data_IF_001957809189
#
_entry.id   IF_001957809189
#
_cell.length_a   1.000
_cell.length_b   1.000
_cell.length_c   1.000
_cell.angle_alpha   90.00
_cell.angle_beta   90.00
_cell.angle_gamma   90.00
#
_symmetry.space_group_name_H-M   'P 1'
#
loop_
_entity.id
_entity.type
_entity.pdbx_description
1 polymer ?
#
# COMPACT_ATOMS: atom_id res chain seq x y z
N UNK A 1 -26.49 -41.41 26.02
CA UNK A 1 -25.27 -41.03 26.61
C UNK A 1 -23.93 -41.11 25.22
N UNK A 2 -24.31 -42.19 24.66
CA UNK A 2 -23.79 -41.93 23.32
C UNK A 2 -23.96 -41.43 22.34
N UNK A 3 -24.89 -40.83 22.13
CA UNK A 3 -25.49 -39.47 21.14
C UNK A 3 -24.62 -37.88 21.53
N UNK A 4 -24.90 -37.59 22.84
CA UNK A 4 -24.23 -36.88 23.51
C UNK A 4 -22.99 -36.45 23.56
N UNK A 5 -22.30 -38.32 23.56
CA UNK A 5 -20.95 -37.41 23.41
C UNK A 5 -20.27 -37.15 22.15
N UNK A 6 -21.48 -38.39 21.18
CA UNK A 6 -20.70 -37.89 19.51
C UNK A 6 -20.99 -36.67 19.46
N UNK A 7 -21.69 -35.33 19.99
CA UNK A 7 -22.04 -34.27 19.60
C UNK A 7 -21.42 -33.29 20.16
N UNK A 8 -20.51 -33.90 21.26
CA UNK A 8 -19.65 -32.67 21.82
C UNK A 8 -18.38 -33.10 21.35
N UNK A 9 -18.04 -34.28 20.52
CA UNK A 9 -16.35 -34.47 20.05
C UNK A 9 -16.71 -33.99 18.61
N UNK A 10 -18.17 -33.85 17.96
CA UNK A 10 -18.39 -33.09 16.52
C UNK A 10 -18.10 -31.10 16.80
N UNK A 11 -18.53 -31.12 18.40
CA UNK A 11 -18.44 -29.67 18.29
C UNK A 11 -16.87 -29.44 18.58
N UNK A 12 -16.25 -29.56 18.96
CA UNK A 12 -14.89 -29.57 19.54
C UNK A 12 -13.90 -29.57 18.05
N UNK A 13 -14.19 -30.68 17.19
CA UNK A 13 -13.60 -30.58 15.46
C UNK A 13 -13.52 -29.35 15.07
N UNK A 14 -15.10 -28.66 14.71
CA UNK A 14 -15.17 -27.76 14.79
C UNK A 14 -15.01 -26.64 15.10
N UNK A 15 -14.79 -26.30 16.72
CA UNK A 15 -13.95 -25.69 16.99
C UNK A 15 -12.67 -25.60 16.73
N UNK A 16 -11.63 -26.75 16.53
CA UNK A 16 -10.39 -27.05 16.45
C UNK A 16 -10.75 -26.44 15.01
N UNK A 17 -11.41 -26.95 14.39
CA UNK A 17 -10.63 -26.58 12.55
C UNK A 17 -11.49 -24.78 12.19
N UNK A 18 -12.10 -24.41 12.76
CA UNK A 18 -12.46 -22.94 13.06
C UNK A 18 -11.70 -21.78 13.39
N UNK A 19 -10.82 -22.59 14.44
CA UNK A 19 -9.61 -21.81 15.11
C UNK A 19 -8.17 -21.93 14.48
N UNK A 20 -8.37 -23.60 13.58
CA UNK A 20 -6.84 -23.37 12.91
C UNK A 20 -6.73 -22.76 11.85
N UNK A 21 -8.14 -22.64 10.73
CA UNK A 21 -8.51 -21.72 9.52
C UNK A 21 -8.24 -19.86 9.93
N UNK A 22 -8.85 -19.70 11.31
CA UNK A 22 -8.67 -18.33 11.87
C UNK A 22 -7.24 -17.98 12.21
N UNK A 23 -6.66 -18.55 12.88
CA UNK A 23 -4.73 -18.92 12.72
C UNK A 23 -3.98 -19.04 11.41
N UNK A 24 -3.92 -19.22 10.59
CA UNK A 24 -3.67 -19.24 9.35
C UNK A 24 -3.83 -18.11 8.63
N UNK A 25 -4.93 -17.69 8.22
CA UNK A 25 -5.53 -16.34 7.73
C UNK A 25 -5.22 -15.07 8.49
N UNK A 26 -4.56 -15.32 9.98
CA UNK A 26 -4.14 -14.02 10.77
C UNK A 26 -2.86 -14.45 10.62
N UNK A 27 -2.31 -15.13 10.65
CA UNK A 27 -0.37 -15.44 9.85
C UNK A 27 0.28 -14.99 8.85
N UNK A 28 -0.64 -14.96 7.78
CA UNK A 28 0.04 -14.94 6.79
C UNK A 28 -0.60 -14.01 5.98
N UNK A 29 0.19 -13.39 4.98
CA UNK A 29 -0.29 -12.69 3.74
C UNK A 29 -1.32 -13.32 2.30
N UNK A 30 -2.32 -13.00 1.88
CA UNK A 30 -3.05 -13.63 0.86
C UNK A 30 -2.62 -13.28 -0.24
N UNK A 31 -1.99 -14.42 -0.87
CA UNK A 31 -1.17 -14.18 -2.56
C UNK A 31 -1.44 -15.68 -3.38
N UNK A 32 -2.95 -15.70 -3.39
CA UNK A 32 -3.16 -17.06 -3.91
C UNK A 32 -2.51 -17.57 -5.54
N UNK A 33 -2.55 -16.69 -6.43
CA UNK A 33 -2.15 -16.61 -7.41
C UNK A 33 -0.12 -16.54 -7.77
N UNK A 34 0.23 -16.47 -6.48
CA UNK A 34 1.97 -16.49 -6.41
C UNK A 34 2.67 -14.91 -7.22
N UNK A 35 1.60 -14.26 -7.41
CA UNK A 35 2.00 -12.88 -8.30
C UNK A 35 3.16 -12.12 -7.89
N UNK A 36 4.17 -11.83 -9.06
CA UNK A 36 5.36 -11.38 -8.57
C UNK A 36 5.39 -9.90 -8.39
N UNK A 37 4.59 -9.27 -8.92
CA UNK A 37 4.00 -8.12 -9.49
C UNK A 37 2.77 -7.58 -8.83
N UNK A 38 2.49 -6.39 -8.59
CA UNK A 38 0.89 -5.63 -8.39
C UNK A 38 0.12 -6.13 -9.57
N UNK A 39 0.86 -5.84 -11.11
CA UNK A 39 -0.24 -6.17 -11.78
C UNK A 39 -0.50 -7.67 -12.34
N UNK A 40 0.15 -9.07 -11.82
CA UNK A 40 0.13 -9.67 -11.88
C UNK A 40 -0.70 -10.56 -11.07
N UNK A 41 -1.82 -9.48 -10.09
CA UNK A 41 -2.58 -9.91 -9.04
C UNK A 41 -3.74 -9.97 -9.93
N UNK A 42 -4.80 -10.68 -10.01
CA UNK A 42 -6.14 -11.05 -10.64
C UNK A 42 -6.88 -9.55 -10.27
N UNK A 43 -7.63 -8.77 -11.13
CA UNK A 43 -8.47 -8.38 -11.06
C UNK A 43 -9.71 -9.33 -10.16
N UNK A 44 -11.05 -8.22 -9.50
CA UNK A 44 -12.13 -9.09 -9.11
C UNK A 44 -12.81 -9.58 -10.49
N UNK A 45 -13.17 -10.72 -9.96
CA UNK A 45 -14.70 -11.68 -11.08
C UNK A 45 -15.90 -10.01 -11.42
N UNK A 46 -15.60 -10.10 -12.90
CA UNK A 46 -16.70 -9.02 -13.26
C UNK A 46 -15.65 -8.03 -13.81
N UNK A 47 -14.48 -7.71 -13.49
CA UNK A 47 -14.37 -6.22 -13.20
C UNK A 47 -12.71 -6.26 -14.44
N UNK A 48 -13.04 -5.02 -15.56
CA UNK A 48 -11.58 -5.11 -16.16
C UNK A 48 -10.57 -3.62 -15.02
N UNK A 49 -9.36 -3.88 -15.58
CA UNK A 49 -8.23 -3.06 -15.08
C UNK A 49 -8.92 -1.68 -16.01
N UNK A 50 -8.46 -0.72 -15.75
CA UNK A 50 -8.10 0.41 -16.19
C UNK A 50 -6.91 0.58 -17.06
N UNK A 51 -6.76 1.10 -18.09
CA UNK A 51 -5.95 1.42 -19.17
C UNK A 51 -4.53 1.94 -18.19
N UNK A 52 -3.62 1.25 -18.65
CA UNK A 52 -1.93 2.15 -17.91
C UNK A 52 -1.26 1.97 -19.12
N UNK A 53 -1.06 3.75 -19.58
CA UNK A 53 -0.41 3.51 -20.56
C UNK A 53 0.90 3.65 -20.50
N UNK A 54 1.71 2.84 -21.09
CA UNK A 54 3.56 2.84 -20.89
C UNK A 54 3.77 4.39 -20.77
N UNK A 55 4.92 3.79 -19.65
CA UNK A 55 5.68 4.73 -18.90
C UNK A 55 5.00 5.83 -18.25
N UNK A 56 3.54 5.54 -18.09
CA UNK A 56 2.73 6.66 -17.33
C UNK A 56 3.17 5.69 -15.62
N UNK A 57 3.12 6.23 -14.99
CA UNK A 57 2.62 6.49 -13.33
C UNK A 57 1.79 5.24 -12.58
N UNK A 58 0.78 5.37 -13.68
CA UNK A 58 0.03 3.60 -13.53
C UNK A 58 0.66 2.13 -13.60
N UNK A 59 1.39 2.44 -14.94
CA UNK A 59 2.19 1.32 -15.43
C UNK A 59 3.58 1.30 -14.27
N UNK A 60 3.94 2.10 -13.74
CA UNK A 60 4.98 1.82 -12.57
C UNK A 60 4.81 1.32 -11.73
N UNK A 61 3.19 1.65 -10.66
CA UNK A 61 2.73 0.92 -9.68
C UNK A 61 2.58 -0.66 -10.37
N UNK A 62 1.98 -1.01 -11.15
CA UNK A 62 1.56 -1.89 -11.46
C UNK A 62 2.25 -2.96 -11.44
N UNK A 63 4.25 -2.58 -11.75
CA UNK A 63 5.62 -3.07 -12.35
C UNK A 63 6.01 -3.24 -10.65
N UNK A 64 5.60 -2.92 -9.57
CA UNK A 64 6.16 -2.78 -8.43
C UNK A 64 6.23 -4.45 -7.87
N UNK A 65 7.77 -4.94 -7.64
CA UNK A 65 7.95 -6.17 -7.11
C UNK A 65 7.28 -6.37 -5.74
N UNK A 66 6.42 -7.71 -6.06
CA UNK A 66 6.12 -8.44 -4.54
C UNK A 66 7.01 -9.29 -4.23
N UNK A 67 6.84 -9.23 -2.63
CA UNK A 67 7.94 -9.95 -2.33
C UNK A 67 7.58 -11.61 -2.51
N UNK A 68 8.22 -13.02 -1.89
CA UNK A 68 7.68 -14.07 -2.24
C UNK A 68 6.15 -14.39 -1.67
N UNK A 69 5.15 -15.47 -2.05
CA UNK A 69 4.25 -15.33 -1.50
C UNK A 69 4.39 -15.87 -0.17
N UNK A 70 3.28 -15.41 0.31
CA UNK A 70 3.30 -15.47 1.95
C UNK A 70 4.20 -14.99 2.93
N UNK A 71 5.18 -13.71 2.74
CA UNK A 71 5.78 -13.11 3.35
C UNK A 71 4.85 -12.11 3.97
N UNK A 72 5.30 -12.15 5.07
CA UNK A 72 4.52 -11.89 6.37
C UNK A 72 4.35 -9.84 6.16
N UNK A 73 3.75 -9.25 6.45
CA UNK A 73 3.49 -8.23 7.02
C UNK A 73 3.89 -7.73 8.28
N UNK A 74 5.10 -6.81 8.71
CA UNK A 74 5.71 -6.95 10.11
C UNK A 74 5.56 -5.26 10.23
N UNK A 75 5.44 -5.09 11.72
CA UNK A 75 5.17 -3.94 12.33
C UNK A 75 6.44 -3.32 12.57
N UNK A 76 6.45 -2.13 12.43
CA UNK A 76 7.62 -0.95 12.62
C UNK A 76 8.35 -1.29 13.85
N UNK A 77 7.66 -1.62 14.92
CA UNK A 77 8.20 -2.10 16.23
C UNK A 77 8.90 -3.60 16.25
N UNK A 78 8.77 -4.40 15.65
CA UNK A 78 8.63 -5.83 15.41
C UNK A 78 7.29 -6.32 15.43
N UNK A 79 7.06 -7.47 15.23
CA UNK A 79 6.24 -8.28 15.51
C UNK A 79 5.26 -8.42 14.10
N UNK A 80 4.58 -9.27 13.78
CA UNK A 80 3.33 -9.62 12.59
C UNK A 80 2.28 -8.78 13.23
N UNK A 81 1.80 -7.81 12.07
CA UNK A 81 0.52 -7.20 11.92
C UNK A 81 -0.61 -8.11 11.92
N UNK A 82 -1.45 -8.11 12.60
CA UNK A 82 -3.20 -8.39 12.76
C UNK A 82 -3.32 -8.56 11.40
N UNK A 83 -4.53 -9.72 10.94
CA UNK A 83 -5.02 -9.78 9.85
C UNK A 83 -4.62 -9.99 8.33
N UNK A 84 -3.24 -10.87 8.38
CA UNK A 84 -2.50 -10.61 7.70
C UNK A 84 -3.12 -11.41 6.17
N UNK A 85 -4.21 -12.29 6.33
CA UNK A 85 -5.20 -12.22 5.18
C UNK A 85 -5.61 -11.13 4.80
N UNK A 86 -5.74 -10.26 5.19
CA UNK A 86 -6.51 -8.59 4.17
C UNK A 86 -5.08 -7.92 3.84
N UNK A 87 -3.99 -8.51 3.32
CA UNK A 87 -3.00 -8.14 3.05
C UNK A 87 -2.85 -9.12 1.42
N UNK A 88 -3.04 -8.73 0.32
CA UNK A 88 -3.15 -9.68 -0.81
C UNK A 88 -0.90 -9.71 -1.36
N UNK A 89 0.02 -9.00 -1.01
CA UNK A 89 1.35 -9.13 -0.97
C UNK A 89 2.02 -8.20 -0.27
N UNK A 90 3.29 -8.23 -0.31
CA UNK A 90 4.08 -7.22 0.26
C UNK A 90 5.13 -7.16 -1.25
N UNK A 91 5.25 -5.48 -1.00
CA UNK A 91 6.11 -5.04 -2.46
C UNK A 91 7.55 -5.04 -1.47
N UNK A 92 8.04 -5.47 -2.17
CA UNK A 92 9.81 -6.11 -2.27
C UNK A 92 9.86 -4.50 -2.46
N UNK A 93 10.12 -3.82 -1.47
CA UNK A 93 11.34 -2.15 -2.11
C UNK A 93 11.84 -2.12 -0.34
N UNK A 94 13.20 -1.95 -0.50
CA UNK A 94 13.95 -1.76 0.74
C UNK A 94 13.51 -0.06 1.55
N UNK A 95 13.09 -0.15 2.47
CA UNK A 95 13.01 1.05 3.45
C UNK A 95 14.23 1.81 3.47
N UNK A 96 14.27 3.33 2.86
CA UNK A 96 15.15 4.07 3.28
C UNK A 96 15.46 4.73 4.47
N UNK A 97 15.06 4.48 5.54
CA UNK A 97 14.63 4.81 6.90
C UNK A 97 13.82 4.40 7.91
N UNK A 98 14.03 3.99 9.01
CA UNK A 98 13.24 3.55 10.18
C UNK A 98 12.23 4.46 10.27
N UNK A 99 12.18 5.19 9.36
CA UNK A 99 11.16 6.75 9.90
C UNK A 99 10.24 6.41 8.77
N UNK A 100 10.13 5.69 7.94
CA UNK A 100 9.60 5.45 6.46
C UNK A 100 8.03 5.12 7.22
N UNK A 101 6.99 6.06 7.16
CA UNK A 101 5.78 5.40 7.07
C UNK A 101 4.47 5.64 5.91
N UNK A 102 3.10 5.78 6.44
CA UNK A 102 2.73 5.96 5.27
C UNK A 102 2.78 6.66 4.00
N UNK A 103 2.79 7.82 4.50
CA UNK A 103 2.85 9.00 4.24
C UNK A 103 4.23 9.22 2.90
N UNK A 104 5.11 8.78 3.81
CA UNK A 104 6.25 8.85 3.47
C UNK A 104 6.56 7.52 1.74
N UNK A 105 5.91 6.72 1.85
CA UNK A 105 5.83 5.72 0.99
C UNK A 105 5.51 6.42 -0.30
N UNK A 106 3.98 7.17 -0.17
CA UNK A 106 2.92 7.66 -0.65
C UNK A 106 4.05 8.32 -1.76
N UNK A 107 4.74 9.50 -1.43
CA UNK A 107 5.16 9.97 -1.66
C UNK A 107 6.45 9.44 -2.00
N UNK A 108 7.59 8.65 -1.58
CA UNK A 108 8.36 7.98 -2.57
C UNK A 108 7.91 7.52 -3.26
N UNK A 109 7.01 6.51 -3.57
CA UNK A 109 7.00 6.11 -4.62
C UNK A 109 6.08 6.86 -6.10
N UNK A 110 5.66 8.13 -5.86
CA UNK A 110 5.80 8.95 -6.61
C UNK A 110 7.56 10.17 -7.58
N UNK A 111 8.14 9.91 -6.24
CA UNK A 111 9.33 10.47 -6.56
C UNK A 111 10.22 9.43 -7.22
N UNK A 112 10.40 8.13 -7.11
CA UNK A 112 11.02 7.22 -7.52
C UNK A 112 10.27 7.09 -8.71
N UNK A 113 9.25 6.96 -9.31
CA UNK A 113 8.67 6.90 -11.08
C UNK A 113 9.79 8.42 -11.39
N UNK A 114 9.29 9.27 -10.70
CA UNK A 114 10.00 10.88 -11.55
C UNK A 114 11.07 10.70 -11.81
N UNK A 115 11.81 10.32 -10.78
CA UNK A 115 13.47 10.02 -10.76
C UNK A 115 13.87 9.00 -11.42
N UNK A 116 13.44 8.27 -12.16
CA UNK A 116 13.20 6.96 -12.81
C UNK A 116 13.19 7.57 -14.17
N UNK A 117 12.11 8.15 -14.58
CA UNK A 117 11.66 9.20 -15.58
C UNK A 117 12.95 10.19 -16.07
N UNK A 118 13.99 10.59 -15.42
CA UNK A 118 14.63 11.91 -15.56
C UNK A 118 14.34 12.87 -15.12
N UNK A 119 13.09 13.15 -14.28
CA UNK A 119 12.58 13.85 -14.37
C UNK A 119 12.68 14.98 -13.12
N UNK A 120 14.01 14.71 -12.89
CA UNK A 120 14.25 15.24 -11.30
C UNK A 120 13.89 16.55 -11.15
N UNK A 121 13.46 17.71 -12.09
CA UNK A 121 12.79 18.99 -11.27
C UNK A 121 11.73 19.03 -11.11
N UNK A 122 11.23 18.08 -11.42
CA UNK A 122 9.75 17.88 -10.85
C UNK A 122 9.36 16.74 -9.83
N UNK A 123 10.55 16.50 -9.18
CA UNK A 123 10.43 15.98 -7.45
C UNK A 123 10.36 17.46 -6.80
N UNK A 124 9.25 17.70 -5.92
CA UNK A 124 8.97 18.51 -5.02
C UNK A 124 7.73 18.25 -4.12
N UNK A 125 8.15 18.46 -2.90
CA UNK A 125 6.91 18.50 -1.91
C UNK A 125 6.83 19.66 -0.84
N UNK A 126 5.55 19.95 -0.28
CA UNK A 126 5.70 20.61 0.75
C UNK A 126 5.63 20.17 2.25
N UNK A 127 6.61 20.67 2.78
CA UNK A 127 6.45 20.81 4.12
C UNK A 127 5.28 20.91 5.05
N UNK A 128 5.21 20.69 6.29
CA UNK A 128 4.00 21.11 7.48
C UNK A 128 3.79 22.66 7.05
N UNK A 129 4.82 23.37 7.08
CA UNK A 129 4.62 24.78 6.91
C UNK A 129 4.07 24.93 5.44
N UNK A 130 4.07 24.69 4.17
CA UNK A 130 3.79 24.67 2.88
C UNK A 130 4.89 25.22 2.43
N UNK A 131 5.95 25.01 3.23
CA UNK A 131 7.47 25.63 1.84
C UNK A 131 7.46 24.19 1.06
N UNK A 132 8.18 24.62 -0.26
CA UNK A 132 8.33 23.92 -1.50
C UNK A 132 9.44 23.50 -0.51
N UNK A 133 10.13 22.16 -1.03
CA UNK A 133 11.15 21.17 -0.46
C UNK A 133 11.63 20.30 -1.50
N UNK A 134 12.75 21.21 -3.33
CA UNK A 134 12.83 20.99 -4.11
C UNK A 134 13.56 19.88 -4.00
N UNK A 135 13.99 18.81 -5.18
CA UNK A 135 15.16 17.79 -5.08
C UNK A 135 16.00 18.61 -6.64
N UNK A 136 17.30 18.26 -6.43
CA UNK A 136 18.59 19.41 -6.76
C UNK A 136 19.42 18.02 -7.56
N UNK A 137 19.22 16.89 -6.71
CA UNK A 137 20.32 15.85 -6.92
C UNK A 137 20.45 15.57 -8.22
N UNK A 138 19.73 15.83 -9.77
CA UNK A 138 20.06 15.23 -10.66
C UNK A 138 19.67 13.66 -10.56
N UNK A 139 20.77 13.00 -11.06
CA UNK A 139 20.77 11.55 -11.59
C UNK A 139 21.31 10.27 -10.56
N UNK A 140 21.88 11.29 -9.02
CA UNK A 140 22.87 10.61 -8.28
C UNK A 140 21.64 10.10 -7.34
N UNK A 141 22.06 9.36 -7.42
CA UNK A 141 20.70 8.07 -6.40
C UNK A 141 20.96 7.99 -4.89
N UNK A 142 22.24 8.69 -4.62
CA UNK A 142 22.58 9.10 -2.86
C UNK A 142 22.15 10.31 -2.54
N UNK A 143 22.12 11.12 -3.64
CA UNK A 143 21.37 12.52 -3.66
C UNK A 143 20.18 12.35 -3.57
N UNK A 144 19.47 11.33 -3.78
CA UNK A 144 17.89 11.25 -4.09
C UNK A 144 17.17 10.77 -3.20
N UNK A 145 18.12 9.90 -2.28
CA UNK A 145 18.19 8.73 -1.16
C UNK A 145 18.49 9.76 -0.26
N UNK A 146 19.58 10.75 0.12
CA UNK A 146 19.60 11.80 1.13
C UNK A 146 18.41 12.47 1.66
N UNK A 147 17.72 13.07 0.06
CA UNK A 147 16.38 13.70 -0.33
C UNK A 147 15.26 13.29 0.53
N UNK A 148 14.95 12.05 0.51
CA UNK A 148 13.87 11.22 0.79
C UNK A 148 14.02 11.49 2.24
N UNK A 149 15.17 10.90 2.88
CA UNK A 149 15.02 10.69 4.32
C UNK A 149 14.64 12.22 4.75
N UNK A 150 15.50 13.10 4.23
CA UNK A 150 14.78 14.55 4.84
C UNK A 150 13.61 15.16 4.67
N UNK A 151 12.97 14.67 3.37
CA UNK A 151 11.16 14.83 2.83
C UNK A 151 10.69 13.92 4.41
N UNK A 152 10.83 12.41 4.73
CA UNK A 152 10.07 12.36 5.73
C UNK A 152 10.27 12.56 7.52
N UNK A 153 11.12 13.45 7.14
CA UNK A 153 11.34 14.56 8.62
C UNK A 153 10.62 15.98 8.82
N UNK A 154 10.46 16.34 7.88
CA UNK A 154 9.48 17.11 7.44
C UNK A 154 8.07 17.61 6.76
N UNK A 155 7.89 16.73 5.93
CA UNK A 155 6.65 16.04 5.37
C UNK A 155 5.58 15.47 6.52
N UNK A 156 4.44 15.09 6.00
CA UNK A 156 3.11 14.42 7.13
C UNK A 156 2.30 13.94 5.94
N UNK A 157 1.10 13.40 6.97
CA UNK A 157 -0.48 13.36 6.37
C UNK A 157 -0.88 14.31 6.33
N UNK A 158 -0.31 15.67 7.06
CA UNK A 158 -1.15 16.57 6.98
C UNK A 158 -0.79 17.94 5.74
N UNK A 159 0.62 17.49 5.57
CA UNK A 159 1.30 18.23 4.33
C UNK A 159 0.58 17.59 2.81
N UNK A 160 0.61 15.94 2.46
CA UNK A 160 0.45 15.55 1.68
C UNK A 160 -1.21 15.71 1.45
N UNK A 161 -2.25 15.91 3.03
CA UNK A 161 -3.45 16.54 2.75
C UNK A 161 -3.76 17.43 1.79
N UNK A 162 -2.90 18.32 2.30
CA UNK A 162 -2.90 19.87 1.88
C UNK A 162 -2.40 20.40 0.51
N UNK A 163 -1.55 19.27 -0.19
CA UNK A 163 -0.94 19.16 -1.69
C UNK A 163 -1.92 18.49 -2.60
N UNK A 164 -2.49 17.38 -2.10
CA UNK A 164 -3.66 16.79 -2.66
C UNK A 164 -4.91 17.47 -3.11
N UNK A 165 -5.31 17.42 -4.37
CA UNK A 165 -7.04 17.85 -4.65
C UNK A 165 -8.25 16.62 -4.77
N UNK A 166 -9.24 16.66 -4.27
CA UNK A 166 -10.30 15.77 -3.94
C UNK A 166 -10.56 15.20 -5.54
N UNK A 167 -11.04 14.29 -5.75
CA UNK A 167 -11.68 13.23 -6.56
C UNK A 167 -12.83 12.56 -6.20
N UNK A 168 -13.52 12.32 -6.90
CA UNK A 168 -14.75 11.41 -6.52
C UNK A 168 -14.28 10.28 -7.03
N UNK A 169 -14.81 9.12 -5.72
CA UNK A 169 -14.63 7.57 -5.53
C UNK A 169 -14.80 7.11 -7.21
N UNK A 170 -15.81 7.20 -7.88
CA UNK A 170 -16.18 6.72 -9.23
C UNK A 170 -14.88 7.27 -10.58
N UNK A 171 -14.56 8.38 -10.04
CA UNK A 171 -13.23 8.73 -11.14
C UNK A 171 -11.75 8.55 -10.38
N UNK A 172 -11.69 7.49 -9.38
CA UNK A 172 -10.27 7.17 -8.83
C UNK A 172 -9.65 6.21 -9.93
N UNK A 173 -8.15 7.41 -9.38
CA UNK A 173 -7.25 6.26 -10.96
C UNK A 173 -6.13 6.00 -10.32
N UNK A 174 -4.73 4.80 -10.73
CA UNK A 174 -3.83 4.54 -9.67
C UNK A 174 -2.96 5.59 -9.79
N UNK A 175 -2.37 5.66 -8.65
CA UNK A 175 -1.54 7.06 -8.20
C UNK A 175 -2.09 7.73 -6.66
N UNK A 176 -3.44 8.22 -7.24
CA UNK A 176 -4.76 8.36 -6.09
C UNK A 176 -4.52 7.93 -4.80
N UNK A 177 -4.55 9.10 -3.82
CA UNK A 177 -4.12 8.68 -2.56
C UNK A 177 -5.29 9.26 -2.07
N UNK A 178 -5.82 8.06 -1.05
CA UNK A 178 -6.34 7.98 0.42
C UNK A 178 -5.69 8.99 1.58
N UNK A 179 -6.32 10.13 2.31
CA UNK A 179 -5.06 10.49 2.55
C UNK A 179 -6.13 11.25 3.71
N UNK A 180 -5.89 10.66 5.03
CA UNK A 180 -6.85 11.68 6.30
C UNK A 180 -5.77 12.62 7.48
N UNK A 181 -5.55 13.44 7.31
CA UNK A 181 -5.10 14.13 8.67
C UNK A 181 -5.36 13.79 9.96
N UNK A 182 -4.34 13.86 11.14
CA UNK A 182 -4.43 13.68 12.44
C UNK A 182 -5.94 14.12 12.44
N UNK A 183 -6.73 13.46 13.58
CA UNK A 183 -7.99 14.53 13.78
C UNK A 183 -7.65 14.20 15.52
N UNK A 184 -8.87 14.96 16.10
CA UNK A 184 -8.63 15.53 17.60
C UNK A 184 -8.80 14.04 18.29
N UNK A 185 -8.34 13.61 19.16
CA UNK A 185 -8.10 12.62 20.04
C UNK A 185 -6.62 11.53 19.00
N UNK A 186 -6.64 12.03 17.49
CA UNK A 186 -5.86 10.81 17.28
C UNK A 186 -4.17 11.41 17.19
N UNK A 187 -3.25 11.17 17.65
CA UNK A 187 -1.75 11.49 17.18
C UNK A 187 -1.30 11.78 15.80
N UNK A 188 -1.44 10.36 14.94
CA UNK A 188 -1.36 10.52 13.88
C UNK A 188 -2.49 10.53 12.78
N UNK A 189 -2.24 10.64 11.69
CA UNK A 189 -3.09 10.75 10.98
C UNK A 189 -3.01 9.09 9.83
N UNK A 190 -3.13 9.05 8.28
CA UNK A 190 -2.81 7.72 7.71
C UNK A 190 -3.02 8.31 6.18
N UNK A 191 -2.11 7.61 5.35
CA UNK A 191 -2.34 7.49 3.76
C UNK A 191 -1.87 6.40 2.77
N UNK A 192 -2.95 6.33 2.16
CA UNK A 192 -2.85 5.08 1.40
C UNK A 192 -2.86 5.39 0.10
N UNK A 193 -1.49 4.53 -0.72
CA UNK A 193 -2.19 4.95 -2.44
C UNK A 193 -2.69 3.74 -3.17
N UNK A 194 -3.48 4.22 -4.48
CA UNK A 194 -4.03 3.18 -4.69
C UNK A 194 -3.24 2.88 -5.67
N UNK A 195 -2.87 1.41 -5.56
CA UNK A 195 -1.65 0.86 -6.66
C UNK A 195 -2.03 0.63 -7.83
N UNK A 196 -3.49 -0.19 -8.02
CA UNK A 196 -4.38 0.05 -9.45
C UNK A 196 -5.91 -0.04 -9.24
N UNK A 197 -6.66 -0.13 -9.98
CA UNK A 197 -7.92 0.36 -10.35
C UNK A 197 -8.32 -0.60 -11.22
N UNK A 198 -9.43 -1.29 -11.35
CA UNK A 198 -10.37 -2.03 -11.86
C UNK A 198 -11.95 -1.51 -12.02
N UNK A 199 -12.87 -1.20 -12.98
CA UNK A 199 -14.41 -1.00 -12.96
C UNK A 199 -15.25 -2.02 -13.70
N UNK A 200 -16.21 -2.43 -12.67
CA UNK A 200 -17.30 -3.47 -13.38
C UNK A 200 -18.19 -2.61 -14.58
N UNK A 201 -19.09 -3.51 -15.66
CA UNK A 201 -19.29 -2.91 -16.64
C UNK A 201 -20.29 -2.28 -15.92
N UNK A 202 -21.15 -2.06 -15.27
CA UNK A 202 -21.66 -1.01 -14.27
C UNK A 202 -21.59 0.01 -13.25
N UNK A 203 -20.04 0.07 -13.33
CA UNK A 203 -19.40 1.74 -13.22
C UNK A 203 -18.95 1.25 -11.79
N UNK A 204 -19.21 0.28 -11.25
CA UNK A 204 -18.88 -0.43 -9.99
C UNK A 204 -17.07 -0.20 -10.04
N UNK A 205 -16.40 0.33 -8.72
CA UNK A 205 -14.66 0.51 -8.79
C UNK A 205 -13.74 -0.62 -7.45
N UNK A 206 -13.01 -1.24 -8.33
CA UNK A 206 -12.55 -1.87 -7.22
C UNK A 206 -11.05 -1.22 -6.97
N UNK A 207 -10.46 -1.14 -5.50
CA UNK A 207 -9.08 -0.52 -5.81
C UNK A 207 -8.04 -1.37 -4.89
#
# INVERSE_FOLDING_TARGET
>A
MKKTFIAIILAIIVILTIGGVWAYYTSKTSNPWNARTIGEIPAPFGYNRVEAPVGSYAEYLRNLPLKEKRTKVMLYKGGQANFQFLSTGVIDQKLLSNYEQCADVTMRLRAEYLWKKGRYSSICFRDVNRKKVQYTGGPSRKAFEKYMRGIYGVCSTYSLYHETKPRAIKDVQPGDVFVYPARPGRKYGHAVIVADVARSKSGKVAV
#
